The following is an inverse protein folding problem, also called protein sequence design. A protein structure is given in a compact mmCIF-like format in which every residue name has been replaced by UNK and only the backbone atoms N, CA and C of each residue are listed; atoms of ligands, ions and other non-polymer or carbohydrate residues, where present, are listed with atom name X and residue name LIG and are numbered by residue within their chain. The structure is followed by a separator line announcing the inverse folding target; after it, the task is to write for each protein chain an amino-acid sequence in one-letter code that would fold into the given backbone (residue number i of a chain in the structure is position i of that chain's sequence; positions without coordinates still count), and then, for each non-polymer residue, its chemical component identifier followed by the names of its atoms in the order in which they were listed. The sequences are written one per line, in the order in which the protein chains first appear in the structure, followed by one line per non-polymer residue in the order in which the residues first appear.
data_IF_830548201875
#
_entry.id   IF_830548201875
#
_cell.length_a   1.000
_cell.length_b   1.000
_cell.length_c   1.000
_cell.angle_alpha   90.00
_cell.angle_beta   90.00
_cell.angle_gamma   90.00
#
_symmetry.space_group_name_H-M   'P 1'
#
loop_
_entity.id
_entity.type
_entity.pdbx_description
1 polymer ?
#
# COMPACT_ATOMS: atom_id res chain seq x y z
N UNK A 1 -11.50 0.97 -11.15
CA UNK A 1 -11.86 -0.38 -11.05
C UNK A 1 -11.19 -0.82 -9.69
N UNK A 2 -11.63 -0.14 -8.56
CA UNK A 2 -11.28 -0.48 -7.11
C UNK A 2 -12.40 -1.12 -6.36
N UNK A 3 -13.09 -1.04 -6.78
CA UNK A 3 -14.27 -1.44 -6.02
C UNK A 3 -14.71 -2.43 -6.05
N UNK A 4 -14.35 -3.78 -6.25
CA UNK A 4 -14.40 -4.95 -6.07
C UNK A 4 -13.54 -5.97 -5.59
N UNK A 5 -12.86 -4.94 -5.11
CA UNK A 5 -11.74 -5.97 -3.76
C UNK A 5 -13.04 -6.25 -2.31
N UNK A 6 -13.19 -7.31 -2.76
CA UNK A 6 -13.79 -7.84 -1.47
C UNK A 6 -13.42 -7.23 0.03
N UNK A 7 -13.96 -6.83 1.09
CA UNK A 7 -13.50 -6.56 2.16
C UNK A 7 -12.38 -7.75 3.10
N UNK A 8 -10.97 -7.16 2.24
CA UNK A 8 -10.13 -8.53 2.64
C UNK A 8 -8.97 -7.20 3.18
N UNK A 9 -8.06 -7.96 4.22
CA UNK A 9 -6.99 -6.95 4.94
C UNK A 9 -6.29 -6.08 4.05
N UNK A 10 -6.21 -6.25 2.73
CA UNK A 10 -5.57 -5.37 1.63
C UNK A 10 -6.16 -4.24 1.95
N UNK A 11 -7.31 -4.25 1.75
CA UNK A 11 -8.38 -2.95 1.48
C UNK A 11 -8.72 -1.88 2.88
N UNK A 12 -8.62 -2.62 4.12
CA UNK A 12 -8.00 -1.76 5.32
C UNK A 12 -6.68 -1.23 5.10
N UNK A 13 -5.74 -2.00 4.73
CA UNK A 13 -4.21 -1.62 4.68
C UNK A 13 -4.19 -0.49 3.42
N UNK A 14 -4.85 -0.44 2.42
CA UNK A 14 -4.74 0.35 1.30
C UNK A 14 -5.71 2.10 2.25
N UNK A 15 -6.38 1.63 2.77
CA UNK A 15 -7.27 2.69 3.61
C UNK A 15 -6.70 3.09 4.50
N UNK A 16 -5.56 2.74 5.60
CA UNK A 16 -4.53 3.27 6.38
C UNK A 16 -4.06 4.01 5.57
N UNK A 17 -2.87 3.43 4.10
CA UNK A 17 -2.01 3.83 3.55
C UNK A 17 -2.40 5.15 2.88
N UNK A 18 -4.01 5.31 2.39
CA UNK A 18 -4.19 6.80 1.96
C UNK A 18 -4.55 7.24 3.23
N UNK A 19 -4.93 7.30 4.67
CA UNK A 19 -5.74 7.81 5.28
C UNK A 19 -4.31 8.88 5.75
N UNK A 20 -3.07 8.31 5.96
CA UNK A 20 -1.66 8.71 6.49
C UNK A 20 -1.03 9.22 5.55
N UNK A 21 -0.92 9.35 4.34
CA UNK A 21 -0.81 10.45 3.03
C UNK A 21 -1.34 11.31 2.30
N UNK A 22 -0.24 11.95 1.49
CA UNK A 22 -1.38 12.77 0.64
C UNK A 22 -1.33 11.85 -0.59
N UNK A 23 -1.17 10.44 -0.68
CA UNK A 23 -1.33 10.03 -2.37
C UNK A 23 -2.86 9.84 -2.96
N UNK A 24 -2.44 9.95 -3.90
CA UNK A 24 -3.23 10.12 -5.05
C UNK A 24 -4.84 8.69 -5.24
N UNK A 25 -5.78 8.96 -4.69
CA UNK A 25 -6.50 7.70 -4.46
C UNK A 25 -6.76 7.18 -6.37
N UNK A 26 -6.99 8.09 -7.45
CA UNK A 26 -7.44 8.28 -9.01
C UNK A 26 -6.15 8.06 -9.66
N UNK A 27 -6.09 6.71 -10.56
CA UNK A 27 -5.08 7.14 -11.42
C UNK A 27 -5.77 7.90 -12.79
N UNK A 28 -4.40 8.33 -13.15
CA UNK A 28 -2.87 8.04 -13.24
C UNK A 28 -2.62 8.80 -11.81
N UNK A 29 -1.49 8.46 -11.20
CA UNK A 29 -0.67 9.21 -10.16
C UNK A 29 0.18 9.87 -10.70
N UNK A 30 0.40 11.27 -10.64
CA UNK A 30 1.02 12.29 -10.84
C UNK A 30 2.11 12.01 -10.60
N UNK A 31 3.36 12.65 -10.76
CA UNK A 31 4.71 12.75 -10.81
C UNK A 31 4.74 13.42 -8.95
N UNK A 32 5.00 13.94 -7.99
CA UNK A 32 4.68 14.39 -7.38
C UNK A 32 5.56 14.00 -5.74
N UNK A 33 5.49 14.99 -4.97
CA UNK A 33 6.16 15.13 -3.64
C UNK A 33 4.80 14.23 -2.88
N UNK A 34 4.64 12.76 -2.82
CA UNK A 34 4.36 12.18 -1.52
C UNK A 34 4.98 11.73 -0.73
N UNK A 35 4.15 12.21 0.58
CA UNK A 35 4.82 11.88 1.68
C UNK A 35 3.90 11.06 2.79
N UNK A 36 3.90 10.25 3.91
CA UNK A 36 3.44 9.84 4.45
C UNK A 36 3.83 10.25 6.04
N UNK A 37 2.81 10.68 7.23
CA UNK A 37 3.19 10.99 8.28
C UNK A 37 2.30 10.26 9.46
N UNK A 38 3.26 9.72 10.36
CA UNK A 38 3.13 9.44 11.77
C UNK A 38 2.41 7.82 11.21
N UNK A 39 2.47 7.15 10.33
CA UNK A 39 2.08 5.70 10.16
C UNK A 39 2.66 5.01 10.95
N UNK A 40 0.90 4.73 12.06
CA UNK A 40 1.42 3.66 13.15
C UNK A 40 1.06 1.90 12.79
N UNK A 41 2.06 1.46 12.41
CA UNK A 41 1.83 -0.06 12.04
C UNK A 41 0.96 -0.57 13.13
N UNK A 42 0.95 -0.12 14.01
CA UNK A 42 -0.15 -0.87 15.37
C UNK A 42 -1.55 -0.75 14.38
N UNK A 43 -2.05 0.31 13.84
CA UNK A 43 -3.11 0.06 13.33
C UNK A 43 -3.42 -0.82 11.93
N UNK A 44 -2.41 -1.19 11.50
CA UNK A 44 -2.83 -2.28 10.55
C UNK A 44 -3.54 -3.74 11.40
N UNK A 45 -4.30 -3.45 11.00
CA UNK A 45 -5.45 -5.12 11.53
C UNK A 45 -3.84 -6.07 11.18
N UNK A 46 -3.42 -6.90 12.21
CA UNK A 46 -2.70 -8.05 11.58
C UNK A 46 -3.75 -9.03 11.64
N UNK A 47 -3.33 -10.11 10.56
CA UNK A 47 -4.47 -11.09 10.63
C UNK A 47 -4.34 -12.15 11.80
N UNK A 48 -5.16 -13.29 12.30
CA UNK A 48 -4.91 -14.08 13.49
C UNK A 48 -3.95 -15.81 12.88
N UNK A 49 -3.72 -15.39 11.30
CA UNK A 49 -2.99 -16.51 10.83
C UNK A 49 -1.46 -16.14 10.73
N UNK A 50 -1.14 -15.32 11.05
CA UNK A 50 0.37 -14.91 10.90
C UNK A 50 0.87 -14.82 12.49
N UNK A 51 1.69 -16.20 12.06
CA UNK A 51 2.72 -16.79 13.73
C UNK A 51 3.65 -15.43 13.98
N UNK A 52 3.83 -15.44 15.47
CA UNK A 52 4.46 -14.40 15.77
C UNK A 52 6.06 -14.64 15.28
N UNK A 53 6.88 -13.21 14.45
CA UNK A 53 7.89 -13.58 14.06
C UNK A 53 8.35 -12.45 13.33
N UNK A 54 9.25 -12.43 12.29
CA UNK A 54 9.67 -11.53 11.31
C UNK A 54 9.31 -11.13 10.16
N UNK A 55 8.80 -10.23 9.91
CA UNK A 55 7.86 -9.87 8.65
C UNK A 55 8.67 -8.98 7.82
N UNK A 56 8.47 -9.24 6.38
CA UNK A 56 9.61 -8.05 5.67
C UNK A 56 7.99 -7.85 4.48
N UNK A 57 7.64 -7.32 4.47
CA UNK A 57 6.50 -6.36 3.56
C UNK A 57 7.17 -5.72 2.31
N UNK A 58 7.08 -6.14 1.49
CA UNK A 58 7.31 -5.27 0.09
C UNK A 58 6.29 -4.83 -0.89
N UNK A 59 6.00 -3.54 -0.84
CA UNK A 59 5.19 -2.72 -1.71
C UNK A 59 5.51 -2.54 -3.11
N UNK A 60 5.28 -2.72 -3.60
CA UNK A 60 5.37 -2.48 -5.27
C UNK A 60 4.11 -1.66 -5.84
N UNK A 61 4.13 -0.20 -6.28
CA UNK A 61 2.95 0.27 -7.07
C UNK A 61 3.70 0.09 -8.29
N UNK A 62 2.99 -0.19 -9.26
CA UNK A 62 2.82 -0.21 -10.64
C UNK A 62 2.11 0.56 -11.47
N UNK A 63 2.32 1.57 -12.42
CA UNK A 63 1.26 2.42 -13.46
C UNK A 63 1.26 1.86 -14.87
N UNK A 64 0.34 1.41 -15.22
CA UNK A 64 0.43 1.01 -16.51
C UNK A 64 0.32 2.54 -17.17
N UNK A 65 0.53 3.14 -18.07
CA UNK A 65 0.25 3.94 -19.42
C UNK A 65 -1.01 2.72 -20.25
N UNK A 66 -2.03 3.47 -20.94
CA UNK A 66 -2.51 3.12 -21.78
C UNK A 66 -2.50 2.07 -22.57
N UNK A 67 -2.49 2.89 -24.20
CA UNK A 67 -1.91 2.23 -25.65
C UNK A 67 -0.63 1.77 -25.64
N UNK A 68 0.20 2.10 -24.50
CA UNK A 68 1.56 1.58 -24.21
C UNK A 68 2.27 0.86 -23.16
N UNK A 69 2.23 -0.79 -23.58
CA UNK A 69 2.32 -1.62 -22.79
C UNK A 69 3.85 -1.10 -21.61
N UNK A 70 4.09 0.15 -21.60
CA UNK A 70 5.08 0.49 -20.50
C UNK A 70 4.26 0.94 -19.23
N UNK A 71 4.77 -0.17 -18.42
CA UNK A 71 4.74 -0.18 -16.58
C UNK A 71 5.81 0.66 -16.30
N UNK A 72 5.03 1.88 -15.41
CA UNK A 72 5.95 2.90 -15.20
C UNK A 72 5.81 2.64 -13.67
N UNK A 73 7.53 2.39 -12.55
CA UNK A 73 7.51 2.66 -11.19
C UNK A 73 6.78 3.76 -11.03
N UNK A 74 6.03 3.32 -9.88
CA UNK A 74 5.63 4.82 -9.01
C UNK A 74 6.32 5.08 -7.54
N UNK A 75 6.38 3.99 -6.46
CA UNK A 75 6.47 3.53 -5.81
C UNK A 75 6.89 2.54 -4.84
N UNK A 76 7.81 2.29 -4.20
CA UNK A 76 8.51 1.29 -3.61
C UNK A 76 8.76 1.12 -2.27
N UNK A 77 8.06 0.22 -1.34
CA UNK A 77 8.76 0.20 0.31
C UNK A 77 8.36 -1.19 0.64
N UNK A 78 9.63 -0.99 1.43
CA UNK A 78 10.05 -1.93 2.44
C UNK A 78 9.94 -2.01 4.04
N UNK A 79 8.71 -2.98 4.54
CA UNK A 79 8.49 -2.55 5.80
C UNK A 79 9.03 -3.96 6.33
N UNK A 80 9.72 -3.76 7.68
CA UNK A 80 9.91 -4.89 8.55
C UNK A 80 9.30 -4.68 9.88
N UNK A 81 9.01 -6.05 10.07
CA UNK A 81 7.82 -5.46 11.36
C UNK A 81 7.93 -7.23 11.81
N UNK A 82 7.95 -7.10 13.39
CA UNK A 82 7.90 -8.18 14.32
C UNK A 82 6.30 -8.40 15.01
N UNK A 83 6.04 -9.80 14.24
CA UNK A 83 4.63 -9.90 15.22
C UNK A 83 4.69 -10.37 16.34
N UNK A 84 3.94 -9.95 17.42
CA UNK A 84 4.21 -10.69 18.81
C UNK A 84 3.61 -11.50 19.09
#
# INVERSE_FOLDING_TARGET
MLAKLKSNIFKKWFSTFYAYGNFEKHCPVQPNYYYMKDFKIHEFEIPSFLFPGIYRLTFNMIQGQGKNKSMEFVIGCIVEIEVK
#
